data_IF_361668260519
#
_entry.id   IF_361668260519
#
_cell.length_a   1.000
_cell.length_b   1.000
_cell.length_c   1.000
_cell.angle_alpha   90.00
_cell.angle_beta   90.00
_cell.angle_gamma   90.00
#
_symmetry.space_group_name_H-M   'P 1'
#
loop_
_entity.id
_entity.type
_entity.pdbx_description
1 polymer ?
#
# COMPACT_ATOMS: atom_id res chain seq x y z
N UNK A 1 -62.77 -6.48 -39.09
CA UNK A 1 -62.89 -5.99 -37.93
C UNK A 1 -61.60 -6.22 -37.33
N UNK A 2 -60.44 -6.19 -36.65
CA UNK A 2 -59.42 -6.34 -35.88
C UNK A 2 -58.62 -7.13 -36.02
N UNK A 3 -57.53 -6.15 -36.57
CA UNK A 3 -55.74 -6.74 -36.89
C UNK A 3 -55.37 -7.55 -35.01
N UNK A 4 -54.63 -9.06 -35.16
CA UNK A 4 -53.35 -9.32 -34.41
C UNK A 4 -52.65 -8.77 -34.82
N UNK A 5 -52.00 -7.82 -33.86
CA UNK A 5 -50.80 -7.35 -33.80
C UNK A 5 -49.55 -8.68 -33.79
N UNK A 6 -48.83 -8.60 -34.94
CA UNK A 6 -47.04 -9.33 -34.62
C UNK A 6 -46.62 -8.49 -33.69
N UNK A 7 -46.20 -9.48 -32.57
CA UNK A 7 -45.33 -8.97 -31.33
C UNK A 7 -43.95 -8.99 -31.77
N UNK A 8 -43.42 -7.69 -31.65
CA UNK A 8 -42.36 -7.10 -31.88
C UNK A 8 -40.81 -7.75 -31.22
N UNK A 9 -40.00 -8.38 -31.69
CA UNK A 9 -39.01 -8.07 -31.29
C UNK A 9 -38.68 -7.32 -30.22
N UNK A 10 -38.34 -8.23 -28.84
CA UNK A 10 -37.54 -7.48 -27.87
C UNK A 10 -36.06 -7.85 -27.66
N UNK A 11 -35.20 -7.58 -28.68
CA UNK A 11 -33.87 -7.40 -28.97
C UNK A 11 -33.09 -6.52 -27.53
N UNK A 12 -32.90 -6.93 -26.15
CA UNK A 12 -32.50 -7.12 -25.21
C UNK A 12 -30.99 -6.45 -25.72
N UNK A 13 -30.92 -5.25 -25.92
CA UNK A 13 -29.02 -4.88 -26.18
C UNK A 13 -29.03 -4.82 -24.85
N UNK A 14 -27.74 -5.71 -24.73
CA UNK A 14 -26.72 -5.50 -23.96
C UNK A 14 -25.94 -3.81 -24.38
N UNK A 15 -26.21 -3.11 -22.65
CA UNK A 15 -25.79 -2.43 -21.92
C UNK A 15 -24.57 -2.75 -21.33
N UNK A 16 -23.76 -3.29 -21.85
CA UNK A 16 -22.52 -3.93 -21.40
C UNK A 16 -21.36 -2.30 -21.26
N UNK A 17 -21.99 -2.21 -19.98
CA UNK A 17 -20.96 -1.26 -19.54
C UNK A 17 -19.59 -1.45 -19.19
N UNK A 18 -18.69 -0.70 -20.62
CA UNK A 18 -16.96 -0.66 -20.52
C UNK A 18 -16.78 -0.36 -19.14
N UNK A 19 -16.30 -0.64 -17.96
CA UNK A 19 -15.79 -0.27 -16.83
C UNK A 19 -14.31 0.04 -17.19
N UNK A 20 -14.19 1.36 -18.07
CA UNK A 20 -13.05 2.46 -17.76
C UNK A 20 -12.14 2.54 -16.76
N UNK A 21 -11.68 1.35 -16.01
CA UNK A 21 -10.81 1.66 -14.95
C UNK A 21 -9.44 2.43 -15.54
N UNK A 22 -9.70 3.72 -15.08
CA UNK A 22 -8.80 4.88 -14.83
C UNK A 22 -7.44 4.05 -14.23
N UNK A 23 -6.53 4.06 -15.15
CA UNK A 23 -5.08 3.53 -14.44
C UNK A 23 -4.93 4.51 -13.24
N UNK A 24 -4.31 3.68 -11.98
CA UNK A 24 -4.92 4.42 -10.57
C UNK A 24 -2.87 4.91 -10.89
N UNK A 25 -2.70 6.17 -10.21
CA UNK A 25 -1.54 6.79 -10.10
C UNK A 25 -0.19 6.15 -9.66
N UNK A 26 0.73 6.19 -9.95
CA UNK A 26 2.20 5.49 -9.10
C UNK A 26 1.68 6.20 -7.77
N UNK A 27 1.08 7.59 -7.26
CA UNK A 27 1.19 8.17 -6.02
C UNK A 27 0.02 7.34 -5.43
N UNK A 28 -0.86 7.45 -6.16
CA UNK A 28 -2.04 7.09 -5.26
C UNK A 28 -1.94 4.99 -5.17
N UNK A 29 -0.93 4.26 -5.91
CA UNK A 29 -0.47 3.22 -5.90
C UNK A 29 0.21 3.34 -3.97
N UNK A 30 1.50 4.07 -3.92
CA UNK A 30 1.66 4.35 -3.03
C UNK A 30 1.13 4.54 -1.74
N UNK A 31 0.31 5.26 -1.45
CA UNK A 31 0.10 5.81 -0.54
C UNK A 31 -1.34 4.10 0.18
N UNK A 32 -1.92 3.92 -0.98
CA UNK A 32 -2.63 2.31 -0.87
C UNK A 32 -1.75 1.50 -0.02
N UNK A 33 -0.49 0.89 -0.59
CA UNK A 33 0.44 0.14 0.05
C UNK A 33 1.11 0.66 1.02
N UNK A 34 1.35 1.91 1.29
CA UNK A 34 1.56 2.57 2.40
C UNK A 34 0.50 2.11 3.68
N UNK A 35 -0.92 2.48 2.87
CA UNK A 35 -2.04 2.27 3.98
C UNK A 35 -2.07 0.78 4.78
N UNK A 36 -2.29 0.20 3.57
CA UNK A 36 -1.94 -1.83 4.37
C UNK A 36 -1.29 -2.16 4.93
N UNK A 37 -0.10 -1.46 5.23
CA UNK A 37 0.91 -2.02 5.86
C UNK A 37 1.30 -1.18 7.48
N UNK A 38 0.37 -0.05 7.11
CA UNK A 38 0.11 0.63 8.58
C UNK A 38 -1.26 -0.15 9.39
N UNK A 39 -1.71 -1.00 8.51
CA UNK A 39 -2.95 -1.58 8.95
C UNK A 39 -2.52 -2.89 9.61
N UNK A 40 -1.30 -3.57 8.44
CA UNK A 40 -0.53 -4.37 8.95
C UNK A 40 0.16 -4.72 9.61
N UNK A 41 1.05 -3.93 10.87
CA UNK A 41 2.29 -3.58 11.22
C UNK A 41 3.14 -4.92 11.86
N UNK A 42 4.56 -4.88 11.82
CA UNK A 42 4.96 -6.26 12.07
C UNK A 42 5.34 -6.31 13.73
N UNK A 43 5.05 -7.53 13.82
CA UNK A 43 5.59 -8.05 15.48
C UNK A 43 6.98 -7.54 16.05
N UNK A 44 6.88 -6.61 16.85
CA UNK A 44 8.50 -5.75 17.83
C UNK A 44 9.12 -6.61 18.34
N UNK A 45 10.67 -6.95 17.43
CA UNK A 45 12.11 -7.62 18.10
C UNK A 45 12.27 -6.65 19.07
N UNK A 46 12.06 -6.97 20.70
CA UNK A 46 13.01 -6.23 21.51
C UNK A 46 14.60 -6.84 21.26
N UNK A 47 15.36 -5.74 20.96
CA UNK A 47 16.54 -5.70 21.18
C UNK A 47 17.35 -6.32 22.58
N UNK A 48 16.89 -5.82 23.62
CA UNK A 48 17.48 -6.23 24.73
C UNK A 48 17.50 -7.56 25.05
N UNK A 49 16.42 -8.55 24.19
CA UNK A 49 16.82 -10.35 24.05
C UNK A 49 17.26 -11.02 23.54
N UNK A 50 17.77 -10.07 22.65
CA UNK A 50 19.02 -10.74 21.82
C UNK A 50 20.72 -11.60 22.11
N UNK A 51 21.16 -12.61 21.43
CA UNK A 51 22.51 -12.46 21.81
C UNK A 51 23.01 -10.74 21.23
N UNK A 52 24.51 -10.84 22.00
CA UNK A 52 25.43 -10.31 21.33
C UNK A 52 25.96 -10.52 20.17
N UNK A 53 26.41 -9.10 19.37
CA UNK A 53 26.27 -9.63 18.32
C UNK A 53 25.10 -9.69 17.21
N UNK A 54 23.99 -9.89 17.91
CA UNK A 54 23.30 -9.91 16.96
C UNK A 54 22.35 -8.56 16.09
N UNK A 55 21.71 -8.10 15.05
CA UNK A 55 21.24 -6.91 14.00
C UNK A 55 20.57 -6.54 15.34
N UNK A 56 20.75 -5.00 15.59
CA UNK A 56 19.79 -3.57 15.65
C UNK A 56 18.28 -3.69 15.18
N UNK A 57 17.57 -4.15 15.78
CA UNK A 57 16.20 -4.15 15.16
C UNK A 57 15.58 -2.16 15.34
N UNK A 58 15.48 -1.85 14.47
CA UNK A 58 14.44 -0.21 14.81
C UNK A 58 12.99 -0.23 13.73
N UNK A 59 12.85 0.29 13.66
CA UNK A 59 10.93 0.44 13.50
C UNK A 59 10.69 2.25 13.03
N UNK A 60 10.25 2.13 11.73
CA UNK A 60 9.83 2.91 10.77
C UNK A 60 8.67 3.99 11.77
N UNK A 61 8.56 5.55 11.69
CA UNK A 61 7.77 6.26 12.81
C UNK A 61 6.45 5.98 11.72
N UNK A 62 6.59 5.74 10.24
CA UNK A 62 5.22 5.99 9.23
C UNK A 62 4.69 4.93 9.69
N UNK A 63 5.41 3.53 9.19
CA UNK A 63 4.62 2.58 8.87
C UNK A 63 4.93 0.95 9.71
N UNK A 64 5.67 1.66 10.44
CA UNK A 64 6.05 0.58 11.58
C UNK A 64 7.11 -0.71 11.11
N UNK A 65 7.05 -0.07 9.72
CA UNK A 65 8.38 -1.25 8.95
C UNK A 65 9.90 -1.28 9.43
N UNK A 66 10.11 -2.72 9.99
CA UNK A 66 11.77 -2.89 10.26
C UNK A 66 12.78 -2.63 9.56
N UNK A 67 13.77 -1.77 9.92
CA UNK A 67 15.06 -1.11 9.63
C UNK A 67 16.07 -2.25 10.74
N UNK A 68 16.58 -3.02 9.96
CA UNK A 68 17.99 -3.43 10.53
C UNK A 68 19.23 -2.89 10.33
N UNK A 69 19.82 -2.74 11.71
CA UNK A 69 21.35 -2.40 11.24
C UNK A 69 21.96 -3.52 12.07
N UNK A 70 23.56 -3.46 11.53
CA UNK A 70 24.88 -4.51 12.00
C UNK A 70 24.77 -3.35 13.73
N UNK A 71 25.58 -4.20 14.65
CA UNK A 71 25.49 -4.08 15.77
C UNK A 71 26.13 -3.10 15.92
N UNK A 72 27.40 -3.11 15.02
CA UNK A 72 28.55 -1.66 15.34
C UNK A 72 27.80 -0.69 14.41
N UNK A 73 26.30 -0.89 14.36
CA UNK A 73 26.24 0.82 14.06
C UNK A 73 26.18 1.57 14.95
N UNK A 74 27.09 2.68 15.02
CA UNK A 74 27.29 3.68 15.81
C UNK A 74 26.90 5.16 15.50
N UNK A 75 26.21 5.48 14.65
CA UNK A 75 25.50 6.51 13.75
C UNK A 75 23.86 6.58 14.64
N UNK A 76 23.25 7.91 13.66
CA UNK A 76 22.39 8.93 13.85
C UNK A 76 21.14 7.77 13.22
N UNK A 77 20.72 6.65 14.80
CA UNK A 77 19.14 5.68 14.16
C UNK A 77 18.08 6.29 12.82
N UNK A 78 18.15 5.69 12.08
CA UNK A 78 17.06 6.38 10.73
C UNK A 78 15.58 6.10 11.34
N UNK A 79 14.74 7.24 11.38
CA UNK A 79 13.70 7.46 11.93
C UNK A 79 12.47 6.92 11.10
N UNK A 80 12.69 6.70 9.62
CA UNK A 80 12.18 6.17 8.58
C UNK A 80 12.55 5.18 7.62
N UNK A 81 12.02 3.99 7.64
CA UNK A 81 12.41 3.16 6.25
C UNK A 81 12.56 4.13 4.94
N UNK A 82 13.74 3.26 3.91
CA UNK A 82 13.61 4.05 2.96
C UNK A 82 12.78 4.24 2.02
N UNK A 83 11.69 3.69 1.72
CA UNK A 83 10.14 3.61 1.32
C UNK A 83 9.39 5.42 1.59
N UNK A 84 9.52 4.79 2.83
CA UNK A 84 8.21 6.34 3.82
C UNK A 84 9.65 7.83 3.17
N UNK A 85 10.84 7.54 3.84
CA UNK A 85 12.16 8.52 3.43
C UNK A 85 11.40 8.94 1.93
N UNK A 86 11.66 7.94 1.04
CA UNK A 86 11.56 8.89 -0.48
C UNK A 86 10.33 8.91 -0.72
N UNK A 87 9.39 8.33 -0.11
CA UNK A 87 8.01 9.24 -0.72
C UNK A 87 7.84 10.37 0.64
N UNK A 88 8.46 10.91 1.48
CA UNK A 88 8.30 12.26 1.78
C UNK A 88 9.28 13.17 0.95
N UNK A 89 10.49 12.70 0.79
CA UNK A 89 11.61 13.26 -0.13
C UNK A 89 10.23 14.24 -1.70
N UNK A 90 9.66 12.92 -2.35
CA UNK A 90 8.44 13.30 -3.27
C UNK A 90 7.63 14.17 -2.70
N UNK A 91 7.71 14.44 -1.48
CA UNK A 91 6.22 15.51 -1.29
C UNK A 91 4.93 14.53 -1.42
N UNK A 92 4.62 13.40 -1.27
CA UNK A 92 3.64 12.46 -1.51
C UNK A 92 2.63 12.14 0.30
N UNK A 93 3.43 12.95 1.29
CA UNK A 93 2.62 13.25 2.41
C UNK A 93 4.16 14.10 3.06
N UNK A 94 3.56 14.50 4.57
CA UNK A 94 3.57 15.74 5.40
C UNK A 94 4.45 15.01 6.88
#
# INVERSE_FOLDING_TARGET
MFTRKKGKALVESEERQTIFAKPMSEKDKALIALQERQDNPPMKIDNASLYAESPMFFYCKMCDGEIVLPESFTCAVPKLCNECDFMKEMGWFE
#
